data_IF_522164347069
#
_entry.id   IF_522164347069
#
_cell.length_a   1.000
_cell.length_b   1.000
_cell.length_c   1.000
_cell.angle_alpha   90.00
_cell.angle_beta   90.00
_cell.angle_gamma   90.00
#
_symmetry.space_group_name_H-M   'P 1'
#
loop_
_entity.id
_entity.type
_entity.pdbx_description
1 polymer ?
#
# COMPACT_ATOMS: atom_id res chain seq x y z
N UNK A 1 7.87 17.19 8.74
CA UNK A 1 7.91 16.23 7.71
C UNK A 1 8.16 17.06 6.18
N UNK A 2 8.77 16.77 5.47
CA UNK A 2 9.07 16.82 4.26
C UNK A 2 7.93 17.56 3.20
N UNK A 3 8.02 18.53 2.82
CA UNK A 3 6.34 18.66 1.44
C UNK A 3 7.06 18.12 0.41
N UNK A 4 6.57 16.67 0.00
CA UNK A 4 6.69 16.65 -1.21
C UNK A 4 5.64 16.32 -2.34
N UNK A 5 5.68 16.38 -3.47
CA UNK A 5 5.12 16.49 -4.56
C UNK A 5 4.15 14.93 -5.34
N UNK A 6 3.16 15.11 -4.62
CA UNK A 6 2.30 13.20 -5.23
C UNK A 6 1.97 13.89 -6.95
N UNK A 7 2.46 13.10 -6.85
CA UNK A 7 2.12 12.53 -8.77
C UNK A 7 1.25 12.14 -9.28
N UNK A 8 0.59 11.02 -8.35
CA UNK A 8 -0.77 9.94 -8.21
C UNK A 8 -2.26 10.87 -7.88
N UNK A 9 -1.83 12.15 -6.92
CA UNK A 9 -2.77 13.07 -6.79
C UNK A 9 -2.67 14.72 -7.16
N UNK A 10 -1.54 14.80 -7.84
CA UNK A 10 -1.02 15.90 -8.36
C UNK A 10 -1.05 17.45 -7.49
N UNK A 11 -0.84 17.01 -6.14
CA UNK A 11 -0.83 17.96 -5.47
C UNK A 11 0.75 17.68 -4.13
N UNK A 12 0.94 18.88 -3.61
CA UNK A 12 1.80 18.77 -2.58
C UNK A 12 1.33 18.04 -1.77
N UNK A 13 1.87 17.37 -0.75
CA UNK A 13 1.50 16.88 0.69
C UNK A 13 2.54 16.55 1.71
N UNK A 14 1.97 16.80 2.96
CA UNK A 14 3.74 16.01 3.91
C UNK A 14 3.28 14.45 4.20
N UNK A 15 4.95 13.96 3.85
CA UNK A 15 5.12 12.33 4.43
C UNK A 15 6.15 12.54 5.12
N UNK A 16 6.48 11.05 5.54
CA UNK A 16 7.64 10.61 6.74
C UNK A 16 9.10 11.47 6.14
N UNK A 17 8.59 10.62 5.01
CA UNK A 17 9.97 10.34 4.32
C UNK A 17 10.32 11.51 3.28
N UNK A 18 11.41 12.18 2.69
CA UNK A 18 11.83 12.83 1.42
C UNK A 18 11.38 11.82 0.16
N UNK A 19 11.38 12.84 -0.66
CA UNK A 19 10.55 12.78 -2.06
C UNK A 19 11.75 11.32 -2.65
N UNK A 20 10.95 10.24 -3.58
CA UNK A 20 12.00 9.29 -4.14
C UNK A 20 10.82 9.01 -5.58
N UNK A 21 11.87 9.36 -6.55
CA UNK A 21 10.70 8.74 -7.56
C UNK A 21 11.46 7.09 -9.13
N UNK A 22 10.77 6.19 -8.09
CA UNK A 22 11.46 5.06 -8.57
C UNK A 22 10.82 5.14 -10.48
N UNK A 23 11.75 4.25 -10.96
CA UNK A 23 11.05 3.80 -12.39
C UNK A 23 9.82 3.10 -12.44
N UNK A 24 9.71 2.45 -11.58
CA UNK A 24 8.68 1.43 -11.67
C UNK A 24 8.23 1.28 -10.07
N UNK A 25 6.39 1.93 -9.58
CA UNK A 25 6.48 1.37 -9.00
C UNK A 25 5.51 0.36 -8.37
N UNK A 26 5.51 -1.06 -7.68
CA UNK A 26 4.41 -1.82 -7.45
C UNK A 26 3.86 -1.23 -6.70
N UNK A 27 2.41 -1.93 -7.74
CA UNK A 27 0.85 -1.30 -7.22
C UNK A 27 -0.03 -2.30 -7.29
N UNK A 28 -1.32 -1.85 -6.56
CA UNK A 28 -2.08 -2.61 -6.53
C UNK A 28 -3.77 -1.65 -6.83
N UNK A 29 -4.77 -2.37 -7.34
CA UNK A 29 -6.21 -1.91 -7.68
C UNK A 29 -7.07 -2.85 -6.80
N UNK A 30 -7.85 -2.50 -6.04
CA UNK A 30 -8.85 -3.36 -5.69
C UNK A 30 -10.08 -2.68 -6.21
N UNK A 31 -10.90 -4.12 -6.45
CA UNK A 31 -12.37 -3.34 -6.82
C UNK A 31 -13.66 -3.38 -5.49
N UNK A 32 -13.61 -2.59 -4.99
CA UNK A 32 -14.77 -2.45 -3.87
C UNK A 32 -15.81 -3.27 -3.51
N UNK A 33 -16.14 -3.56 -5.29
CA UNK A 33 -18.09 -3.52 -6.04
C UNK A 33 -17.90 -5.17 -5.61
N UNK A 34 -16.19 -5.53 -5.92
CA UNK A 34 -16.54 -7.29 -5.86
C UNK A 34 -15.61 -7.89 -4.28
N UNK A 35 -15.60 -7.47 -3.26
CA UNK A 35 -15.29 -7.85 -2.03
C UNK A 35 -15.93 -8.00 -1.27
N UNK A 36 -15.98 -9.13 -1.03
CA UNK A 36 -17.18 -9.95 -0.51
C UNK A 36 -16.83 -10.08 1.56
N UNK A 37 -15.43 -9.42 1.45
CA UNK A 37 -14.94 -9.25 2.88
C UNK A 37 -14.40 -10.19 3.76
N UNK A 38 -14.40 -11.94 2.85
CA UNK A 38 -14.39 -13.05 3.38
C UNK A 38 -13.15 -13.28 4.22
N UNK A 39 -11.87 -12.43 4.11
CA UNK A 39 -10.66 -12.77 4.80
C UNK A 39 -9.99 -13.96 4.50
N UNK A 40 -10.20 -14.38 3.01
CA UNK A 40 -9.38 -15.06 2.46
C UNK A 40 -7.67 -14.44 2.47
N UNK A 41 -7.60 -13.01 2.01
CA UNK A 41 -6.43 -12.55 1.49
C UNK A 41 -5.84 -12.25 3.31
N UNK A 42 -6.35 -12.07 3.71
CA UNK A 42 -6.03 -11.68 5.41
C UNK A 42 -5.12 -13.48 5.92
N UNK A 43 -5.96 -14.21 5.71
CA UNK A 43 -5.57 -16.05 5.99
C UNK A 43 -4.47 -15.93 4.81
N UNK A 44 -4.24 -15.72 3.86
CA UNK A 44 -3.16 -15.70 2.77
C UNK A 44 -1.77 -15.79 3.20
N UNK A 45 -1.95 -14.07 3.90
CA UNK A 45 -0.83 -13.26 4.22
C UNK A 45 -0.53 -13.61 5.68
N UNK A 46 -1.00 -14.06 6.35
CA UNK A 46 -1.21 -14.79 7.68
C UNK A 46 -0.13 -16.01 7.63
N UNK A 47 -0.97 -16.97 6.86
CA UNK A 47 -0.27 -18.73 7.12
C UNK A 47 1.31 -18.35 6.02
N UNK A 48 1.52 -17.76 5.15
CA UNK A 48 2.59 -17.49 4.40
C UNK A 48 3.59 -16.81 5.44
N UNK A 49 3.63 -15.95 5.91
CA UNK A 49 4.18 -14.50 6.23
C UNK A 49 4.12 -14.69 7.67
N UNK A 50 3.20 -14.30 8.37
CA UNK A 50 3.17 -14.13 9.30
C UNK A 50 2.75 -15.47 10.65
N UNK A 51 3.28 -16.61 10.60
CA UNK A 51 2.66 -17.60 11.15
C UNK A 51 3.27 -17.77 12.51
N UNK A 52 4.48 -17.41 12.13
CA UNK A 52 5.16 -17.75 14.09
C UNK A 52 5.05 -16.42 14.90
N UNK A 53 5.09 -17.11 16.05
CA UNK A 53 5.12 -16.05 17.48
C UNK A 53 5.77 -14.84 17.24
N UNK A 54 6.03 -13.68 17.08
CA UNK A 54 6.85 -12.43 17.73
C UNK A 54 8.28 -12.37 18.55
#
# INVERSE_FOLDING_TARGET
MPEVYNWQLGRKMLYPYEERHPKWQFAFVFNINRCIACQTCSMADKSTWLFSKG
#
